data_IF_450357718932
#
_entry.id   IF_450357718932
#
_cell.length_a   1.000
_cell.length_b   1.000
_cell.length_c   1.000
_cell.angle_alpha   90.00
_cell.angle_beta   90.00
_cell.angle_gamma   90.00
#
_symmetry.space_group_name_H-M   'P 1'
#
loop_
_entity.id
_entity.type
_entity.pdbx_description
1 polymer ?
#
# COMPACT_ATOMS: atom_id res chain seq x y z
N UNK A 1 -51.85 2.58 30.64
CA UNK A 1 -50.81 1.77 31.07
C UNK A 1 -50.39 0.71 29.96
N UNK A 2 -51.06 0.83 28.42
CA UNK A 2 -51.01 -0.11 26.97
C UNK A 2 -49.85 0.65 26.13
N UNK A 3 -49.74 1.83 26.49
CA UNK A 3 -48.40 2.92 25.54
C UNK A 3 -47.30 2.41 26.56
N UNK A 4 -47.10 2.33 27.62
CA UNK A 4 -45.63 2.62 28.40
C UNK A 4 -45.47 0.97 28.22
N UNK A 5 -46.09 -0.19 28.01
CA UNK A 5 -45.79 -1.09 27.66
C UNK A 5 -44.89 -1.68 26.74
N UNK A 6 -45.95 -0.89 25.60
CA UNK A 6 -45.32 -1.19 23.93
C UNK A 6 -44.33 -0.39 24.05
N UNK A 7 -43.80 0.91 24.78
CA UNK A 7 -42.64 1.75 24.39
C UNK A 7 -41.43 0.74 25.12
N UNK A 8 -41.10 0.25 25.90
CA UNK A 8 -40.24 -0.76 26.80
C UNK A 8 -39.79 -2.22 26.21
N UNK A 9 -41.46 -2.71 25.06
CA UNK A 9 -40.60 -3.61 24.68
C UNK A 9 -40.18 -3.64 23.27
N UNK A 10 -40.35 -1.87 22.91
CA UNK A 10 -39.74 -1.91 21.54
C UNK A 10 -38.20 -1.17 21.95
N UNK A 11 -38.13 -0.66 22.82
CA UNK A 11 -37.04 -0.60 23.66
C UNK A 11 -36.03 -1.62 23.89
N UNK A 12 -36.40 -2.66 24.31
CA UNK A 12 -35.84 -4.01 24.72
C UNK A 12 -35.30 -4.73 23.49
N UNK A 13 -36.46 -4.74 22.16
CA UNK A 13 -36.33 -5.33 21.12
C UNK A 13 -34.70 -4.68 20.06
N UNK A 14 -34.86 -2.98 20.30
CA UNK A 14 -33.80 -2.55 19.86
C UNK A 14 -32.63 -2.55 20.50
N UNK A 15 -32.68 -2.78 21.62
CA UNK A 15 -31.52 -3.08 22.63
C UNK A 15 -30.95 -4.38 22.12
N UNK A 16 -31.76 -5.37 21.97
CA UNK A 16 -31.56 -6.92 21.64
C UNK A 16 -30.93 -7.21 20.09
N UNK A 17 -31.50 -5.85 19.40
CA UNK A 17 -31.12 -5.52 17.47
C UNK A 17 -29.82 -5.07 17.93
N UNK A 18 -29.34 -4.01 18.36
CA UNK A 18 -28.09 -3.81 18.62
C UNK A 18 -27.14 -4.32 19.01
N UNK A 19 -27.31 -5.55 20.66
CA UNK A 19 -26.33 -6.45 21.10
C UNK A 19 -26.43 -7.28 19.80
N UNK A 20 -26.58 -7.61 19.21
CA UNK A 20 -26.99 -8.89 18.14
C UNK A 20 -25.86 -8.44 17.10
N UNK A 21 -26.07 -7.30 16.84
CA UNK A 21 -25.31 -6.48 15.66
C UNK A 21 -23.33 -6.25 16.73
N UNK A 22 -23.46 -6.23 17.86
CA UNK A 22 -21.92 -6.53 18.28
C UNK A 22 -21.29 -7.51 18.28
N UNK A 23 -21.99 -8.66 17.99
CA UNK A 23 -21.55 -10.01 18.54
C UNK A 23 -21.30 -10.95 16.59
N UNK A 24 -22.09 -10.08 16.15
CA UNK A 24 -21.36 -10.50 14.28
C UNK A 24 -20.58 -9.98 14.48
N UNK A 25 -19.47 -11.61 13.86
CA UNK A 25 -18.20 -11.47 13.40
C UNK A 25 -17.61 -10.02 12.39
N UNK A 26 -17.16 -9.16 12.37
CA UNK A 26 -16.84 -8.11 11.62
C UNK A 26 -16.59 -8.82 10.42
N UNK A 27 -17.57 -8.72 9.30
CA UNK A 27 -17.06 -9.07 7.81
C UNK A 27 -16.30 -8.28 7.16
N UNK A 28 -15.06 -9.12 6.84
CA UNK A 28 -13.73 -8.43 5.87
C UNK A 28 -14.29 -7.87 4.76
N UNK A 29 -13.72 -7.05 4.29
CA UNK A 29 -14.17 -6.24 2.95
C UNK A 29 -12.37 -6.11 2.54
N UNK A 30 -12.49 -6.74 1.30
CA UNK A 30 -11.48 -7.33 0.79
C UNK A 30 -11.03 -6.09 -0.46
N UNK A 31 -11.12 -4.68 0.24
CA UNK A 31 -11.27 -3.60 -1.26
C UNK A 31 -10.05 -2.90 -0.55
N UNK A 32 -8.86 -2.59 -1.52
CA UNK A 32 -7.99 -1.51 -1.34
C UNK A 32 -8.22 -0.14 -1.08
N UNK A 33 -7.96 0.51 0.18
CA UNK A 33 -8.58 1.62 0.47
C UNK A 33 -6.91 2.64 0.61
N UNK A 34 -6.40 2.06 1.60
CA UNK A 34 -4.49 2.12 2.02
C UNK A 34 -5.49 3.78 3.05
N UNK A 35 -6.02 3.71 3.25
CA UNK A 35 -6.64 4.92 4.08
C UNK A 35 -5.92 5.06 5.56
N UNK A 36 -5.56 5.23 6.28
CA UNK A 36 -5.09 5.49 7.63
C UNK A 36 -6.48 5.41 8.82
N UNK A 37 -7.43 5.38 8.14
CA UNK A 37 -8.00 5.26 9.42
C UNK A 37 -8.95 3.74 8.97
N UNK A 38 -8.47 3.27 7.64
CA UNK A 38 -9.10 1.77 7.62
C UNK A 38 -8.37 0.81 8.52
N UNK A 39 -9.70 -0.11 8.54
CA UNK A 39 -8.64 -1.06 9.85
C UNK A 39 -8.96 -2.44 8.86
N UNK A 40 -9.40 -2.52 8.09
CA UNK A 40 -10.32 -3.59 7.42
C UNK A 40 -8.64 -4.03 6.32
N UNK A 41 -8.53 -5.28 5.96
CA UNK A 41 -6.98 -6.11 5.67
C UNK A 41 -6.46 -5.16 4.86
N UNK A 42 -6.88 -4.36 3.73
CA UNK A 42 -6.57 -3.55 2.49
C UNK A 42 -6.22 -2.09 2.82
N UNK A 43 -6.96 -2.05 3.95
CA UNK A 43 -6.84 -0.29 5.14
C UNK A 43 -5.18 -0.14 5.62
N UNK A 44 -4.59 1.00 6.29
CA UNK A 44 -3.51 1.05 6.45
C UNK A 44 -3.67 1.81 8.15
N UNK A 45 -4.45 1.90 8.95
CA UNK A 45 -4.60 1.73 10.24
C UNK A 45 -3.41 1.11 11.11
N UNK A 46 -3.21 -0.04 10.70
CA UNK A 46 -2.25 -1.06 11.90
C UNK A 46 -0.98 -0.61 11.43
N UNK A 47 -0.82 -0.33 10.00
CA UNK A 47 0.77 0.03 9.07
C UNK A 47 0.65 1.41 10.12
N UNK A 48 -0.02 2.20 9.42
CA UNK A 48 0.13 3.58 10.34
C UNK A 48 1.06 3.74 11.84
N UNK A 49 0.21 3.16 12.85
CA UNK A 49 -0.09 3.08 13.86
C UNK A 49 1.65 2.29 14.53
N UNK A 50 1.83 1.55 13.47
CA UNK A 50 3.32 0.88 13.79
C UNK A 50 4.51 1.67 13.13
N UNK A 51 3.94 2.34 12.24
CA UNK A 51 5.29 3.29 11.33
C UNK A 51 5.53 4.18 12.52
N UNK A 52 4.49 5.14 13.48
CA UNK A 52 4.00 5.95 13.89
C UNK A 52 5.11 5.53 15.56
N UNK A 53 5.05 4.36 16.04
CA UNK A 53 5.66 3.80 17.06
C UNK A 53 7.36 3.42 16.60
N UNK A 54 7.54 3.16 15.90
CA UNK A 54 8.65 2.46 15.03
C UNK A 54 9.61 3.16 14.84
N UNK A 55 9.51 4.40 14.05
CA UNK A 55 10.69 5.37 13.57
C UNK A 55 11.13 6.68 14.47
N UNK A 56 11.81 6.20 14.69
CA UNK A 56 12.67 7.31 15.87
C UNK A 56 13.00 8.99 14.90
N UNK A 57 12.94 8.77 13.57
CA UNK A 57 13.23 9.72 13.10
C UNK A 57 11.42 10.45 13.06
N UNK A 58 10.55 10.25 13.29
CA UNK A 58 9.52 10.21 13.58
C UNK A 58 8.59 9.81 11.81
N UNK A 59 7.11 9.96 12.08
CA UNK A 59 5.78 9.90 10.87
C UNK A 59 5.12 10.39 10.96
N UNK A 60 4.75 11.50 9.96
CA UNK A 60 3.28 11.74 10.08
C UNK A 60 2.92 11.82 8.67
N UNK A 61 1.35 11.49 8.66
CA UNK A 61 0.26 11.82 7.46
C UNK A 61 0.55 13.40 7.05
N UNK A 62 0.22 13.38 5.88
CA UNK A 62 -0.08 14.77 4.78
C UNK A 62 -1.36 14.53 4.03
N UNK A 63 -2.10 15.25 3.72
CA UNK A 63 -3.25 15.46 2.37
C UNK A 63 -2.72 16.20 1.39
N UNK A 64 -1.42 16.41 1.22
CA UNK A 64 -1.20 17.39 -0.17
C UNK A 64 -0.02 16.24 -0.93
N UNK A 65 -0.78 17.01 -2.02
CA UNK A 65 -0.25 16.36 -3.09
C UNK A 65 1.78 16.46 -3.19
N UNK A 66 1.83 16.32 -4.45
CA UNK A 66 3.39 16.48 -4.61
C UNK A 66 3.57 18.12 -5.08
N UNK A 67 2.90 18.21 -5.69
CA UNK A 67 2.85 19.54 -6.16
C UNK A 67 2.57 20.76 -4.94
N UNK A 68 1.49 20.61 -4.00
CA UNK A 68 1.17 21.47 -3.20
C UNK A 68 2.66 21.44 -1.54
N UNK A 69 3.29 20.50 -1.87
CA UNK A 69 4.50 20.43 -0.92
C UNK A 69 5.80 20.71 -1.50
N UNK A 70 5.48 20.83 -3.13
CA UNK A 70 7.21 21.43 -3.60
C UNK A 70 6.82 23.17 -3.17
N UNK A 71 5.25 23.69 -3.74
CA UNK A 71 5.55 24.94 -3.26
C UNK A 71 5.53 25.60 -1.78
N UNK A 72 5.12 24.62 -0.97
CA UNK A 72 5.69 25.23 0.24
C UNK A 72 7.18 25.34 0.88
N UNK A 73 7.81 24.74 -0.04
CA UNK A 73 9.06 25.05 0.41
C UNK A 73 9.96 24.53 1.37
N UNK A 74 9.08 23.71 2.18
CA UNK A 74 9.05 22.77 3.79
C UNK A 74 9.64 22.15 3.91
N UNK A 75 10.36 21.02 2.51
CA UNK A 75 10.37 20.12 2.00
C UNK A 75 11.56 19.68 1.78
N UNK A 76 12.28 19.77 3.00
CA UNK A 76 13.82 19.60 2.80
C UNK A 76 14.55 18.43 3.34
N UNK A 77 14.98 17.36 3.15
CA UNK A 77 15.64 15.98 3.86
C UNK A 77 14.80 15.24 4.79
N UNK A 78 13.71 14.95 3.84
CA UNK A 78 12.79 14.09 4.44
C UNK A 78 12.29 12.92 3.59
N UNK A 79 11.84 11.82 4.04
CA UNK A 79 11.31 10.65 3.36
C UNK A 79 9.92 11.10 3.04
N UNK A 80 9.03 11.18 1.75
CA UNK A 80 7.76 10.99 1.26
C UNK A 80 7.77 9.65 0.73
N UNK A 81 6.20 9.15 1.34
CA UNK A 81 6.16 7.65 1.08
C UNK A 81 4.82 7.96 0.66
N UNK A 82 4.16 7.74 -0.43
CA UNK A 82 3.07 7.16 -1.35
C UNK A 82 2.73 5.88 -1.60
N UNK A 83 1.37 5.39 -0.87
CA UNK A 83 0.67 3.76 -1.26
C UNK A 83 -0.25 4.16 -1.82
N UNK A 84 -0.40 3.63 -3.45
CA UNK A 84 -1.84 3.23 -3.89
C UNK A 84 -1.79 2.15 -5.01
N UNK A 85 -2.96 2.13 -5.75
CA UNK A 85 -3.14 1.14 -6.49
C UNK A 85 -2.38 1.43 -7.90
N UNK A 86 -2.92 2.59 -7.88
CA UNK A 86 -2.90 3.76 -9.07
C UNK A 86 -1.84 4.92 -8.76
N UNK A 87 -0.94 5.77 -9.51
CA UNK A 87 -0.86 6.75 -9.77
C UNK A 87 -1.39 7.85 -10.34
N UNK A 88 -2.44 8.75 -9.88
CA UNK A 88 -3.11 9.63 -10.96
C UNK A 88 -2.33 10.74 -11.16
N UNK A 89 -0.82 10.53 -11.04
CA UNK A 89 -0.28 12.14 -11.42
C UNK A 89 -0.29 12.82 -12.71
N UNK A 90 -0.20 13.74 -12.80
CA UNK A 90 -0.04 14.61 -13.89
C UNK A 90 0.99 15.47 -13.83
N UNK A 91 1.75 15.78 -15.25
CA UNK A 91 2.83 16.58 -15.25
C UNK A 91 3.24 17.32 -14.18
N UNK A 92 3.00 18.02 -13.85
CA UNK A 92 3.03 18.57 -12.97
C UNK A 92 3.31 18.20 -11.04
N UNK A 93 2.74 17.40 -11.08
CA UNK A 93 3.15 16.45 -9.78
C UNK A 93 4.37 15.59 -10.06
N UNK A 94 4.39 14.99 -11.30
CA UNK A 94 5.88 14.68 -11.78
C UNK A 94 6.97 15.40 -11.70
N UNK A 95 7.17 16.72 -11.63
CA UNK A 95 8.19 17.44 -12.19
C UNK A 95 8.51 18.10 -10.52
N UNK A 96 6.97 18.27 -9.73
CA UNK A 96 7.57 18.60 -8.01
C UNK A 96 7.86 17.53 -7.27
N UNK A 97 7.87 16.16 -7.86
CA UNK A 97 8.32 14.75 -7.10
C UNK A 97 9.87 14.94 -7.68
N UNK A 98 9.81 15.52 -8.73
CA UNK A 98 11.59 15.26 -9.29
C UNK A 98 12.55 16.57 -8.60
N UNK A 99 11.96 17.53 -8.78
CA UNK A 99 12.28 19.02 -8.01
C UNK A 99 12.71 18.40 -6.27
N UNK A 100 11.88 17.62 -6.18
CA UNK A 100 12.00 17.78 -4.15
C UNK A 100 13.30 16.40 -4.18
N UNK A 101 13.00 15.21 -4.97
CA UNK A 101 13.80 14.20 -4.75
C UNK A 101 15.90 15.20 -5.56
N UNK A 102 15.63 15.97 -6.72
CA UNK A 102 16.81 17.08 -6.63
C UNK A 102 17.63 17.74 -5.23
N UNK A 103 16.68 17.96 -4.60
CA UNK A 103 16.91 18.69 -3.41
C UNK A 103 17.43 17.60 -2.56
N UNK A 104 16.92 16.78 -2.47
CA UNK A 104 17.90 15.43 -1.64
C UNK A 104 17.16 14.93 -0.73
N UNK A 105 15.81 14.60 -0.90
CA UNK A 105 14.66 14.04 -0.73
C UNK A 105 14.66 13.05 -0.92
N UNK A 106 14.32 11.47 -0.24
CA UNK A 106 13.69 10.17 -1.08
C UNK A 106 12.40 10.05 -0.90
N UNK A 107 11.70 9.58 -2.15
CA UNK A 107 10.47 9.43 -2.38
C UNK A 107 10.29 8.25 -2.74
N UNK A 108 9.64 7.39 -1.82
CA UNK A 108 9.24 6.07 -2.13
C UNK A 108 7.98 6.00 -2.50
N UNK A 109 7.07 5.43 -4.45
CA UNK A 109 6.20 5.33 -4.39
C UNK A 109 6.00 3.86 -4.67
N UNK A 110 4.99 3.40 -4.08
CA UNK A 110 4.92 1.93 -3.72
C UNK A 110 3.08 1.82 -4.20
N UNK A 111 3.24 0.85 -5.39
CA UNK A 111 1.94 1.38 -6.30
C UNK A 111 2.05 0.12 -7.53
N UNK A 112 0.81 -0.48 -7.81
CA UNK A 112 1.09 -1.55 -8.95
C UNK A 112 0.88 -1.47 -10.29
N UNK A 113 0.53 0.32 -10.58
CA UNK A 113 0.59 1.26 -11.57
C UNK A 113 0.89 2.30 -11.91
N UNK A 114 1.82 2.74 -12.64
CA UNK A 114 2.78 3.82 -12.72
C UNK A 114 2.30 4.64 -13.82
N UNK A 115 1.79 5.99 -13.67
CA UNK A 115 1.81 6.78 -15.16
C UNK A 115 2.47 6.44 -16.58
N UNK A 116 2.33 6.37 -17.98
CA UNK A 116 3.32 6.49 -18.60
C UNK A 116 4.70 7.80 -18.50
N UNK A 117 3.43 8.70 -18.70
CA UNK A 117 4.58 9.62 -18.29
C UNK A 117 6.04 9.42 -17.01
N UNK A 118 5.37 8.91 -15.93
CA UNK A 118 6.66 8.52 -14.83
C UNK A 118 7.88 7.89 -15.48
N UNK A 119 6.81 6.60 -15.96
CA UNK A 119 7.70 5.73 -16.66
C UNK A 119 8.61 5.95 -17.50
N UNK A 120 8.53 6.27 -19.05
CA UNK A 120 9.12 7.36 -19.48
C UNK A 120 10.51 8.29 -19.24
N UNK A 121 9.90 8.98 -17.99
CA UNK A 121 11.03 10.35 -17.37
C UNK A 121 11.94 9.27 -16.82
N UNK A 122 11.28 8.27 -15.94
CA UNK A 122 12.61 7.64 -15.26
C UNK A 122 13.07 6.15 -15.69
N UNK A 123 12.69 5.74 -17.12
CA UNK A 123 13.49 4.85 -17.76
C UNK A 123 12.98 3.43 -17.40
N UNK A 124 11.89 3.38 -16.97
CA UNK A 124 11.47 1.78 -16.14
C UNK A 124 10.40 1.26 -16.89
N UNK A 125 9.68 0.15 -16.81
CA UNK A 125 8.29 -0.28 -17.40
C UNK A 125 7.69 -1.44 -16.27
N UNK A 126 6.75 -0.81 -16.03
CA UNK A 126 6.16 -1.80 -14.80
C UNK A 126 4.52 -2.70 -15.67
N UNK A 127 4.51 -3.74 -15.27
CA UNK A 127 3.41 -4.54 -15.48
C UNK A 127 2.41 -3.68 -14.93
N UNK A 128 1.09 -3.95 -15.64
CA UNK A 128 -0.28 -3.70 -14.85
C UNK A 128 -1.06 -4.76 -14.21
N UNK A 129 -0.64 -4.60 -13.06
CA UNK A 129 -2.04 -5.65 -12.49
C UNK A 129 -2.59 -4.93 -11.13
N UNK A 130 -3.71 -5.18 -11.09
CA UNK A 130 -4.50 -5.11 -10.16
C UNK A 130 -5.66 -5.90 -9.27
N UNK A 131 -5.91 -5.85 -7.92
CA UNK A 131 -6.94 -6.93 -7.40
C UNK A 131 -7.79 -6.72 -7.05
N UNK A 132 -8.69 -7.76 -7.42
CA UNK A 132 -10.11 -7.65 -7.43
C UNK A 132 -11.09 -8.60 -6.84
N UNK A 133 -11.68 -8.47 -5.55
CA UNK A 133 -11.76 -9.05 -4.33
C UNK A 133 -12.90 -10.29 -4.61
N UNK A 134 -13.40 -9.99 -5.78
CA UNK A 134 -14.34 -11.09 -6.62
C UNK A 134 -13.62 -12.35 -6.88
N UNK A 135 -12.30 -12.19 -7.04
CA UNK A 135 -11.13 -13.25 -7.72
C UNK A 135 -11.23 -14.22 -6.16
N UNK A 136 -10.57 -14.19 -4.81
CA UNK A 136 -10.16 -14.40 -4.09
C UNK A 136 -11.37 -15.14 -3.88
N UNK A 137 -13.02 -15.80 -4.23
CA UNK A 137 -13.44 -16.76 -4.14
C UNK A 137 -13.30 -17.82 -5.22
N UNK A 138 -12.75 -17.45 -6.30
CA UNK A 138 -12.58 -17.84 -7.65
C UNK A 138 -10.83 -19.24 -7.14
N UNK A 139 -10.05 -18.36 -6.78
CA UNK A 139 -9.09 -18.37 -6.58
C UNK A 139 -8.45 -19.39 -4.99
N UNK A 140 -9.36 -19.57 -4.47
CA UNK A 140 -9.18 -20.00 -2.92
C UNK A 140 -8.21 -21.22 -2.87
N UNK A 141 -8.56 -21.83 -3.77
CA UNK A 141 -7.41 -23.41 -3.50
C UNK A 141 -5.93 -22.58 -4.21
N UNK A 142 -5.63 -21.77 -4.77
CA UNK A 142 -4.34 -21.11 -5.27
C UNK A 142 -4.21 -20.49 -3.90
N UNK A 143 -5.08 -20.11 -2.89
CA UNK A 143 -4.45 -18.87 -1.86
C UNK A 143 -3.63 -19.58 -0.63
N UNK A 144 -3.48 -21.06 -0.74
CA UNK A 144 -2.70 -21.97 -0.36
C UNK A 144 -1.48 -22.31 -0.48
N UNK A 145 -1.17 -21.45 -1.74
CA UNK A 145 0.04 -21.91 -2.28
C UNK A 145 0.24 -20.11 -1.98
N UNK A 146 2.03 -20.37 -1.42
CA UNK A 146 2.33 -18.85 -1.44
C UNK A 146 3.70 -19.06 -2.78
N UNK A 147 3.90 -17.71 -2.69
CA UNK A 147 5.17 -17.09 -3.60
C UNK A 147 6.39 -16.79 -2.67
N UNK A 148 7.30 -16.29 -3.48
CA UNK A 148 8.40 -16.00 -3.12
C UNK A 148 8.92 -14.66 -3.03
N UNK A 149 8.78 -14.02 -2.69
CA UNK A 149 9.91 -12.59 -2.69
C UNK A 149 11.67 -12.57 -2.04
N UNK A 150 12.17 -12.27 -3.20
CA UNK A 150 13.56 -12.38 -2.42
C UNK A 150 14.02 -11.42 -2.52
N UNK A 151 15.05 -11.33 -1.29
CA UNK A 151 15.57 -9.26 -0.67
C UNK A 151 17.44 -9.77 -1.93
N UNK A 152 17.53 -8.92 -2.22
CA UNK A 152 18.63 -8.93 -2.68
C UNK A 152 19.34 -7.83 -2.68
N UNK A 153 19.15 -6.69 -1.34
CA UNK A 153 19.56 -5.37 -1.52
C UNK A 153 20.35 -5.77 -0.62
N UNK A 154 21.59 -4.58 -0.44
CA UNK A 154 22.18 -4.06 0.74
C UNK A 154 23.15 -5.42 1.44
N UNK A 155 23.41 -6.08 0.64
CA UNK A 155 24.57 -7.16 1.08
C UNK A 155 25.01 -7.03 2.38
N UNK A 156 25.40 -6.08 2.61
CA UNK A 156 26.18 -5.72 3.70
C UNK A 156 25.43 -5.40 4.66
N UNK A 157 24.24 -5.13 4.77
CA UNK A 157 23.35 -4.67 5.94
C UNK A 157 22.26 -5.99 6.11
N UNK A 158 21.51 -6.36 5.21
CA UNK A 158 20.85 -7.87 5.15
C UNK A 158 21.17 -8.78 4.40
N UNK A 159 21.39 -9.68 5.28
CA UNK A 159 21.00 -11.09 5.13
C UNK A 159 20.10 -11.13 3.68
N UNK A 160 20.34 -12.47 2.50
CA UNK A 160 19.27 -12.66 1.96
C UNK A 160 18.35 -13.65 2.28
N UNK A 161 17.07 -13.16 2.52
CA UNK A 161 16.01 -13.49 2.80
C UNK A 161 15.03 -13.62 1.91
N UNK A 162 14.15 -15.17 1.97
CA UNK A 162 12.89 -15.20 1.23
C UNK A 162 11.07 -14.72 2.17
N UNK A 163 10.60 -13.94 1.62
CA UNK A 163 9.81 -13.79 2.36
C UNK A 163 8.41 -14.17 1.65
N UNK A 164 7.69 -14.54 2.30
CA UNK A 164 6.25 -15.19 1.50
C UNK A 164 5.04 -14.68 1.61
N UNK A 165 4.72 -14.37 0.31
CA UNK A 165 3.29 -13.87 0.45
C UNK A 165 1.99 -14.62 -0.80
N UNK A 166 1.23 -14.17 -0.93
CA UNK A 166 0.12 -14.83 -1.56
C UNK A 166 0.24 -14.35 -2.82
N UNK A 167 0.48 -15.00 -4.40
CA UNK A 167 0.84 -14.17 -5.63
C UNK A 167 -0.43 -13.30 -5.87
N UNK A 168 -2.02 -13.68 -5.53
CA UNK A 168 -3.35 -12.65 -5.47
C UNK A 168 -2.20 -11.02 -5.67
N UNK A 169 -1.55 -10.63 -4.70
CA UNK A 169 -1.47 -9.71 -4.15
C UNK A 169 -0.07 -9.18 -4.57
N UNK A 170 0.19 -9.94 -5.86
CA UNK A 170 1.85 -8.89 -5.61
C UNK A 170 2.01 -9.46 -7.08
N UNK A 171 1.11 -9.27 -8.04
CA UNK A 171 1.29 -9.59 -9.47
C UNK A 171 1.96 -8.59 -10.44
N UNK A 172 2.28 -7.42 -9.99
CA UNK A 172 3.20 -6.53 -10.78
C UNK A 172 4.55 -6.48 -10.32
N UNK A 173 5.36 -6.15 -11.64
CA UNK A 173 6.86 -6.24 -11.56
C UNK A 173 7.42 -5.49 -11.78
N UNK A 174 8.82 -5.00 -12.11
CA UNK A 174 9.28 -4.34 -13.82
C UNK A 174 9.92 -5.23 -14.34
N UNK A 175 10.07 -4.95 -15.77
CA UNK A 175 9.79 -5.76 -17.02
C UNK A 175 11.43 -4.71 -17.72
N UNK A 176 11.15 -3.76 -17.33
CA UNK A 176 12.44 -2.75 -17.90
C UNK A 176 13.16 -1.84 -16.88
N UNK A 177 13.91 -1.23 -16.75
CA UNK A 177 14.55 -0.12 -15.81
C UNK A 177 16.10 -0.40 -16.73
N UNK A 178 16.11 0.32 -17.69
CA UNK A 178 16.92 0.25 -18.78
C UNK A 178 18.53 1.58 -18.06
N UNK A 179 19.40 1.36 -18.57
CA UNK A 179 21.12 1.72 -18.32
C UNK A 179 21.31 2.75 -17.50
N UNK A 180 20.38 3.33 -17.10
CA UNK A 180 20.80 4.40 -15.35
C UNK A 180 21.10 3.48 -14.38
N UNK A 181 21.31 3.93 -13.63
CA UNK A 181 22.22 3.07 -12.18
C UNK A 181 20.83 2.73 -11.58
N UNK A 182 21.01 1.76 -10.96
CA UNK A 182 19.50 1.70 -10.61
C UNK A 182 19.90 0.17 -9.40
N UNK A 183 19.69 0.28 -7.99
CA UNK A 183 19.99 -0.24 -6.80
C UNK A 183 18.72 -1.26 -7.19
N UNK A 184 18.67 -2.34 -7.14
CA UNK A 184 18.18 -3.62 -6.90
C UNK A 184 17.81 -3.80 -5.43
N UNK A 185 16.55 -4.20 -4.84
CA UNK A 185 16.37 -4.25 -3.47
C UNK A 185 15.30 -5.92 -3.24
N UNK A 186 14.72 -6.29 -4.32
CA UNK A 186 13.69 -7.21 -4.42
C UNK A 186 13.36 -7.79 -5.71
N UNK A 187 13.43 -9.03 -5.86
CA UNK A 187 13.05 -9.80 -6.69
C UNK A 187 11.47 -11.01 -6.42
N UNK A 188 10.90 -11.11 -7.73
CA UNK A 188 10.34 -12.59 -7.55
C UNK A 188 10.40 -13.17 -8.76
N UNK A 189 10.03 -15.01 -8.35
CA UNK A 189 10.25 -15.69 -9.35
C UNK A 189 8.88 -15.96 -10.39
N UNK A 190 8.98 -15.74 -10.95
CA UNK A 190 8.31 -16.10 -12.02
C UNK A 190 7.33 -17.48 -13.27
N UNK A 191 8.50 -18.33 -12.49
CA UNK A 191 9.01 -19.73 -13.07
C UNK A 191 7.44 -20.59 -12.58
N UNK A 192 6.81 -20.07 -11.63
CA UNK A 192 5.92 -21.22 -10.78
C UNK A 192 4.34 -20.79 -11.37
N UNK A 193 4.28 -19.62 -12.06
CA UNK A 193 2.59 -19.47 -12.06
C UNK A 193 2.14 -19.03 -13.47
N UNK A 194 3.48 -19.37 -14.48
CA UNK A 194 3.25 -18.90 -16.10
C UNK A 194 3.18 -19.86 -17.09
N UNK A 195 2.31 -21.23 -16.48
CA UNK A 195 2.39 -22.04 -17.38
C UNK A 195 0.61 -21.65 -18.19
N UNK A 196 0.11 -20.41 -18.12
CA UNK A 196 -1.27 -19.90 -18.95
C UNK A 196 -0.89 -18.57 -19.48
N UNK A 197 0.01 -17.94 -18.87
CA UNK A 197 0.47 -16.47 -19.57
C UNK A 197 1.36 -16.25 -20.47
N UNK A 198 2.38 -17.35 -20.94
CA UNK A 198 3.73 -17.07 -21.79
C UNK A 198 2.74 -17.66 -23.15
N UNK A 199 1.28 -17.88 -23.25
CA UNK A 199 0.85 -17.76 -24.69
C UNK A 199 0.86 -16.56 -25.51
N UNK A 200 1.01 -15.55 -24.52
CA UNK A 200 0.95 -14.11 -24.92
C UNK A 200 1.97 -13.56 -25.02
N UNK A 201 3.04 -13.64 -24.87
CA UNK A 201 4.31 -12.75 -24.62
C UNK A 201 5.57 -14.20 -25.59
N UNK A 202 5.55 -13.42 -26.90
CA UNK A 202 6.85 -13.92 -27.81
C UNK A 202 7.52 -14.81 -27.12
N UNK A 203 8.01 -15.78 -27.23
CA UNK A 203 8.27 -17.23 -26.71
C UNK A 203 9.74 -17.03 -26.45
N UNK A 204 10.35 -15.97 -27.57
CA UNK A 204 11.71 -16.14 -27.36
C UNK A 204 12.34 -15.37 -26.72
N UNK A 205 11.82 -14.69 -25.87
CA UNK A 205 12.96 -14.09 -24.30
C UNK A 205 12.46 -14.53 -22.87
N UNK A 206 12.13 -15.04 -22.65
CA UNK A 206 11.19 -15.55 -21.71
C UNK A 206 12.58 -17.22 -21.07
N UNK A 207 13.93 -16.65 -20.61
CA UNK A 207 14.61 -17.58 -20.44
C UNK A 207 13.81 -18.31 -19.02
N UNK A 208 14.12 -19.35 -18.54
CA UNK A 208 13.57 -20.23 -17.50
C UNK A 208 13.65 -19.43 -15.54
N UNK A 209 14.65 -18.48 -15.95
CA UNK A 209 15.73 -18.16 -14.80
C UNK A 209 14.80 -16.44 -14.86
N UNK A 210 13.89 -16.10 -15.21
CA UNK A 210 13.52 -14.91 -15.44
C UNK A 210 13.02 -13.99 -13.52
N UNK A 211 13.96 -13.25 -13.03
CA UNK A 211 13.53 -12.83 -12.00
C UNK A 211 12.80 -11.34 -11.79
N UNK A 212 12.09 -10.85 -12.17
CA UNK A 212 11.71 -9.59 -12.64
C UNK A 212 11.75 -8.86 -11.13
N UNK A 213 12.20 -7.55 -10.91
CA UNK A 213 12.24 -6.47 -9.36
C UNK A 213 10.84 -6.13 -9.28
N UNK A 214 10.59 -6.35 -7.85
CA UNK A 214 9.22 -5.48 -7.19
C UNK A 214 9.92 -4.45 -6.66
N UNK A 215 10.88 -4.64 -5.77
CA UNK A 215 11.83 -3.10 -5.48
C UNK A 215 12.78 -2.66 -6.03
N UNK A 216 13.52 -1.06 -6.07
CA UNK A 216 14.54 -0.29 -6.55
C UNK A 216 14.87 0.60 -6.09
N UNK A 217 15.76 0.84 -6.27
CA UNK A 217 16.24 2.50 -5.65
C UNK A 217 17.01 3.15 -6.98
N UNK A 218 16.30 4.11 -7.37
CA UNK A 218 16.96 5.12 -8.71
C UNK A 218 17.14 6.51 -7.60
N UNK A 219 18.99 6.31 -7.77
CA UNK A 219 18.90 8.06 -7.71
C UNK A 219 18.90 9.16 -8.66
N UNK A 220 18.32 10.52 -7.91
CA UNK A 220 17.98 11.15 -8.18
C UNK A 220 18.33 12.60 -8.05
N UNK A 221 19.43 13.78 -8.74
CA UNK A 221 19.95 14.37 -8.26
C UNK A 221 20.54 14.26 -6.52
N UNK A 222 20.53 15.11 -6.13
CA UNK A 222 20.86 15.29 -4.26
C UNK A 222 20.00 13.77 -3.70
N UNK A 223 18.72 13.43 -4.10
CA UNK A 223 18.06 11.99 -3.66
C UNK A 223 17.93 10.68 -4.32
N UNK A 224 16.88 10.41 -3.83
CA UNK A 224 16.29 8.95 -4.13
C UNK A 224 14.59 9.17 -4.45
N UNK A 225 14.36 8.15 -5.69
CA UNK A 225 13.70 7.50 -5.48
C UNK A 225 13.34 6.18 -5.85
N UNK A 226 12.40 5.50 -4.78
CA UNK A 226 12.51 4.24 -4.50
C UNK A 226 10.91 3.68 -4.91
N UNK A 227 10.79 3.06 -6.14
CA UNK A 227 10.01 2.56 -7.02
C UNK A 227 9.92 0.86 -5.99
N UNK A 228 7.85 0.55 -5.82
CA UNK A 228 7.98 -0.41 -5.01
C UNK A 228 6.50 -1.36 -6.09
N UNK A 229 6.44 -2.28 -6.65
CA UNK A 229 5.40 -2.38 -7.30
C UNK A 229 4.55 -3.86 -6.13
N UNK A 230 4.44 -3.61 -5.08
CA UNK A 230 3.67 -4.57 -4.34
C UNK A 230 3.02 -3.50 -3.15
N UNK A 231 1.61 -2.82 -3.65
CA UNK A 231 1.14 -2.03 -2.81
C UNK A 231 0.36 -2.70 -1.48
N UNK A 232 -0.42 -3.98 -1.38
CA UNK A 232 -1.12 -4.14 -1.10
C UNK A 232 -0.06 -5.25 0.43
N UNK A 233 0.97 -5.30 -0.04
CA UNK A 233 2.15 -5.94 1.56
C UNK A 233 2.17 -4.69 2.20
N UNK A 234 1.98 -3.39 2.21
CA UNK A 234 2.24 -1.80 2.63
C UNK A 234 0.69 -1.72 3.36
N UNK A 235 0.05 -2.90 3.92
CA UNK A 235 -1.34 -2.09 4.28
C UNK A 235 -1.57 -3.22 5.62
N UNK A 236 -2.68 -2.93 6.86
CA UNK A 236 -2.54 -4.15 7.79
C UNK A 236 -2.36 -5.62 7.38
N UNK A 237 -2.68 -5.83 6.44
CA UNK A 237 -2.82 -7.58 5.91
C UNK A 237 -1.14 -7.26 5.80
N UNK A 238 -0.66 -7.16 5.23
CA UNK A 238 0.96 -7.49 4.80
C UNK A 238 1.40 -7.17 5.90
N UNK A 239 1.18 -6.00 6.77
CA UNK A 239 2.20 -6.15 8.51
C UNK A 239 1.71 -7.20 9.55
N UNK A 240 0.76 -7.81 9.24
CA UNK A 240 0.10 -8.61 10.32
C UNK A 240 0.51 -10.44 9.41
N UNK A 241 0.94 -10.40 8.55
CA UNK A 241 1.03 -11.64 7.64
C UNK A 241 2.13 -12.14 7.43
N UNK A 242 2.78 -13.51 8.39
CA UNK A 242 3.90 -14.13 8.18
C UNK A 242 5.41 -12.56 9.09
N UNK A 243 6.39 -13.05 8.06
CA UNK A 243 7.51 -12.06 7.89
C UNK A 243 7.55 -10.78 6.95
N UNK A 244 6.40 -10.32 6.50
CA UNK A 244 6.20 -9.78 5.93
C UNK A 244 6.42 -7.95 6.26
N UNK A 245 6.51 -8.10 7.53
CA UNK A 245 6.96 -6.60 8.02
C UNK A 245 8.04 -6.34 7.78
N UNK A 246 8.83 -7.40 7.81
CA UNK A 246 10.72 -7.38 7.97
C UNK A 246 10.68 -7.09 6.75
N UNK A 247 10.19 -7.69 5.55
CA UNK A 247 10.17 -6.94 3.69
C UNK A 247 10.19 -5.42 4.23
N UNK A 248 8.50 -4.93 4.42
CA UNK A 248 8.38 -3.76 4.65
C UNK A 248 9.16 -2.62 5.24
N UNK A 249 9.89 -3.22 6.58
CA UNK A 249 10.83 -2.37 7.08
C UNK A 249 12.05 -2.22 6.27
N UNK A 250 12.68 -3.34 5.42
CA UNK A 250 14.02 -3.48 4.94
C UNK A 250 13.79 -2.37 3.68
N UNK A 251 12.67 -2.10 2.93
CA UNK A 251 11.92 -1.30 1.87
C UNK A 251 12.13 0.25 2.88
N UNK A 252 11.78 0.46 3.72
CA UNK A 252 11.33 1.85 4.25
C UNK A 252 12.75 1.95 5.17
N UNK A 253 13.72 1.53 5.45
CA UNK A 253 15.07 1.45 5.56
C UNK A 253 15.92 2.07 4.59
N UNK A 254 15.40 2.21 3.68
CA UNK A 254 15.77 2.77 2.21
C UNK A 254 15.80 4.50 2.42
N UNK A 255 14.65 4.73 3.01
CA UNK A 255 14.30 6.41 3.38
C UNK A 255 15.79 6.76 4.38
N UNK A 256 16.52 5.68 4.97
CA UNK A 256 17.58 6.75 5.71
C UNK A 256 16.91 7.01 7.07
N UNK A 257 17.44 7.45 7.80
CA UNK A 257 17.40 8.46 9.23
C UNK A 257 16.51 9.40 9.01
N UNK A 258 15.93 9.39 8.02
CA UNK A 258 14.86 10.99 7.52
C UNK A 258 13.72 10.84 8.28
N UNK A 259 13.10 11.89 8.45
CA UNK A 259 11.52 11.50 8.88
C UNK A 259 10.57 11.17 7.70
N UNK A 260 9.60 11.04 7.82
CA UNK A 260 9.01 10.15 7.00
C UNK A 260 7.36 10.88 7.11
N UNK A 261 7.06 11.58 5.63
CA UNK A 261 5.85 11.83 5.28
C UNK A 261 4.69 11.19 4.82
N UNK A 262 3.87 10.40 4.91
CA UNK A 262 2.92 9.38 4.08
C UNK A 262 1.62 10.19 3.55
N UNK A 263 1.85 10.77 1.90
CA UNK A 263 0.82 11.76 1.48
C UNK A 263 -0.33 10.46 1.21
N UNK A 264 -1.52 11.14 1.77
CA UNK A 264 -2.83 10.55 1.10
C UNK A 264 -3.35 11.52 0.19
N UNK A 265 -2.83 12.56 -0.19
CA UNK A 265 -2.91 13.49 -1.16
C UNK A 265 -3.84 12.72 -2.82
N UNK A 266 -3.29 12.01 -2.36
CA UNK A 266 -4.20 11.42 -4.30
C UNK A 266 -4.93 10.47 -3.99
N UNK A 267 -5.26 10.16 -2.85
CA UNK A 267 -6.83 9.09 -2.38
C UNK A 267 -8.12 9.97 -2.90
N UNK A 268 -8.43 9.48 -3.94
CA UNK A 268 -10.15 10.02 -3.85
C UNK A 268 -10.60 9.58 -2.27
N UNK A 269 -11.26 10.43 -2.04
CA UNK A 269 -11.99 10.49 -0.58
C UNK A 269 -13.11 9.66 -1.30
N UNK A 270 -12.95 8.03 -0.95
CA UNK A 270 -13.65 7.37 -0.57
C UNK A 270 -14.67 7.50 0.51
N UNK A 271 -16.35 7.90 -0.47
CA UNK A 271 -17.30 8.55 0.79
C UNK A 271 -16.70 7.79 2.46
N UNK A 272 -16.50 8.17 3.20
CA UNK A 272 -16.27 7.74 4.34
C UNK A 272 -17.09 6.58 4.90
N UNK A 273 -16.04 5.67 5.18
CA UNK A 273 -16.82 3.67 4.79
C UNK A 273 -18.12 4.46 6.11
N UNK A 274 -19.51 4.13 5.14
CA UNK A 274 -20.39 4.89 6.14
C UNK A 274 -20.65 4.60 7.52
N UNK A 275 -20.53 5.29 8.13
CA UNK A 275 -20.05 5.52 9.83
C UNK A 275 -22.28 5.45 9.81
N UNK A 276 -22.20 4.19 10.41
CA UNK A 276 -23.74 3.69 10.30
C UNK A 276 -23.97 4.87 10.95
N UNK A 277 -25.21 5.58 10.54
CA UNK A 277 -25.86 6.67 11.23
C UNK A 277 -26.02 6.35 12.66
N UNK A 278 -26.30 5.37 13.30
CA UNK A 278 -26.60 4.77 14.38
C UNK A 278 -24.99 5.08 15.48
N UNK A 279 -23.90 4.84 14.47
CA UNK A 279 -22.17 4.97 14.89
C UNK A 279 -21.93 6.47 15.29
N UNK A 280 -22.18 7.14 14.06
CA UNK A 280 -22.13 8.57 14.11
C UNK A 280 -22.96 9.59 15.39
N UNK A 281 -24.12 8.82 15.80
CA UNK A 281 -25.19 9.46 17.09
C UNK A 281 -24.52 8.90 17.98
N UNK A 282 -23.97 7.41 17.90
CA UNK A 282 -23.42 7.36 19.05
C UNK A 282 -21.56 7.84 19.54
N UNK A 283 -21.06 8.48 18.49
CA UNK A 283 -19.62 9.14 18.60
C UNK A 283 -20.12 10.26 18.88
N UNK A 284 -21.43 10.68 18.95
CA UNK A 284 -21.33 12.26 19.58
C UNK A 284 -21.82 12.43 21.13
N UNK A 285 -20.94 12.96 22.39
CA UNK A 285 -21.15 12.78 23.37
C UNK A 285 -22.96 13.46 24.01
N UNK A 286 -23.12 14.29 23.31
CA UNK A 286 -24.26 14.76 24.10
C UNK A 286 -25.60 13.90 23.18
N UNK A 287 -25.58 12.62 22.34
CA UNK A 287 -26.51 11.92 22.00
C UNK A 287 -26.33 10.61 22.66
N UNK A 288 -25.29 10.50 23.38
CA UNK A 288 -24.81 8.91 24.36
C UNK A 288 -26.28 9.13 25.09
N UNK A 289 -26.50 9.60 25.51
CA UNK A 289 -27.18 9.89 26.60
C UNK A 289 -28.73 10.13 26.66
N UNK A 290 -29.71 9.83 25.27
CA UNK A 290 -30.47 10.82 24.68
C UNK A 290 -31.09 9.26 24.51
#
# INVERSE_FOLDING_TARGET
HGQAKNRQEIVARLIAMASRSYHLPKKFVWVPTFSHYDEQPFGCAVFDSLLTVSLPSGYTLSRKTFYQMEQEDTVHNKGILLIATNLPFGRVDIEALLKMADRGNKIMLVSSSFTKILEDTLKFDCTYSYFRSVDLKKYAASLLKRDSIYWIGDPEVYSRQVFRFYPQFCKSYFRRYDSLPVRKLAEINLASDMGHALDELDSTTVSRNYHPLVAMVRPWGKGEIILVSTPLLFTNYGVLDEKNATYIFRILSQMGELPIVRTEGYMKETAQTQRSPLRYFLSQRPLRWA
#
